data_IF_931294014285
#
_entry.id   IF_931294014285
#
_cell.length_a   1.000
_cell.length_b   1.000
_cell.length_c   1.000
_cell.angle_alpha   90.00
_cell.angle_beta   90.00
_cell.angle_gamma   90.00
#
_symmetry.space_group_name_H-M   'P 1'
#
loop_
_entity.id
_entity.type
_entity.pdbx_description
1 polymer ?
#
# COMPACT_ATOMS: atom_id res chain seq x y z
N UNK A 1 7.59 -1.64 0.32
CA UNK A 1 6.11 -1.75 0.11
C UNK A 1 5.61 -0.48 0.70
N UNK A 2 4.84 0.38 0.08
CA UNK A 2 3.78 0.99 1.10
C UNK A 2 2.14 1.04 -0.08
N UNK A 3 1.75 0.57 1.17
CA UNK A 3 0.10 0.40 0.39
C UNK A 3 -0.41 1.71 1.22
N UNK A 4 -1.53 1.77 0.14
CA UNK A 4 -2.22 3.17 0.20
C UNK A 4 -1.63 4.47 -0.02
N UNK A 5 -0.76 4.25 -0.85
CA UNK A 5 0.18 5.32 -1.44
C UNK A 5 -0.25 6.64 -1.82
N UNK A 6 -1.39 6.37 -2.62
CA UNK A 6 -2.10 7.83 -2.94
C UNK A 6 -3.30 8.84 -2.41
N UNK A 7 -2.67 7.98 -0.81
CA UNK A 7 -3.45 8.60 0.34
C UNK A 7 -2.02 9.70 1.16
N UNK A 8 -2.65 10.78 1.55
CA UNK A 8 -2.11 12.12 2.41
C UNK A 8 -0.92 10.69 3.35
N UNK A 9 -1.03 10.32 4.06
CA UNK A 9 0.14 9.71 4.76
C UNK A 9 1.02 8.85 3.90
N UNK A 10 0.42 8.22 2.90
CA UNK A 10 1.31 7.36 2.06
C UNK A 10 2.34 7.57 1.43
N UNK A 11 1.82 8.91 0.49
CA UNK A 11 2.62 9.75 -0.14
C UNK A 11 3.90 10.31 0.55
N UNK A 12 3.46 10.86 1.59
CA UNK A 12 4.25 11.54 2.26
C UNK A 12 5.40 10.32 2.52
N UNK A 13 5.29 8.93 3.03
CA UNK A 13 5.98 8.00 3.65
C UNK A 13 6.59 7.31 2.04
N UNK A 14 6.27 7.58 0.57
CA UNK A 14 6.89 6.94 -0.26
C UNK A 14 7.70 8.27 -0.61
N UNK A 15 7.96 9.56 -0.55
CA UNK A 15 8.39 10.58 -0.53
C UNK A 15 9.70 10.46 0.31
N UNK A 16 9.46 10.40 1.62
CA UNK A 16 10.50 10.21 2.19
C UNK A 16 11.56 9.15 2.39
N UNK A 17 10.92 7.70 1.85
CA UNK A 17 11.50 6.57 1.66
C UNK A 17 12.84 7.25 -0.06
N UNK A 18 12.00 7.30 -1.02
CA UNK A 18 12.44 8.17 -2.26
C UNK A 18 13.68 8.81 -1.95
N UNK A 19 13.47 9.57 -1.17
CA UNK A 19 14.79 10.96 -0.66
C UNK A 19 15.87 10.21 0.31
N UNK A 20 15.51 9.10 0.62
CA UNK A 20 16.63 8.51 1.07
C UNK A 20 17.44 7.45 0.10
N UNK A 21 16.79 7.26 -0.99
CA UNK A 21 17.95 6.34 -2.07
C UNK A 21 17.20 4.81 -2.00
N UNK A 22 15.77 4.85 -1.49
CA UNK A 22 15.54 3.50 -1.39
C UNK A 22 14.51 3.33 -2.43
N UNK A 23 14.49 1.75 -2.79
CA UNK A 23 13.72 1.48 -3.72
C UNK A 23 11.76 0.95 -3.31
N UNK A 24 11.14 1.78 -3.57
CA UNK A 24 9.80 1.78 -3.14
C UNK A 24 8.83 1.20 -4.16
N UNK A 25 7.76 0.13 -3.33
CA UNK A 25 6.62 0.12 -4.22
C UNK A 25 5.65 0.35 -4.13
N UNK A 26 4.96 1.69 -4.49
CA UNK A 26 3.34 2.09 -3.83
C UNK A 26 2.53 1.47 -4.84
N UNK A 27 1.61 0.79 -3.92
CA UNK A 27 0.49 0.56 -4.08
C UNK A 27 -0.67 1.05 -4.18
N UNK A 28 -1.84 1.13 -5.08
CA UNK A 28 -2.76 2.02 -5.81
C UNK A 28 -3.93 1.20 -6.15
N UNK A 29 -5.64 1.41 -5.40
CA UNK A 29 -6.38 1.09 -5.88
C UNK A 29 -6.73 0.50 -7.61
N UNK A 30 -6.11 2.02 -8.34
CA UNK A 30 -6.24 2.28 -9.86
C UNK A 30 -5.00 2.58 -9.92
N UNK A 31 -4.45 2.05 -11.14
CA UNK A 31 -3.33 2.67 -11.64
C UNK A 31 -3.55 3.62 -12.99
N UNK A 32 -4.87 3.57 -13.47
CA UNK A 32 -4.79 4.54 -14.54
C UNK A 32 -5.76 5.55 -14.29
N UNK A 33 -5.98 5.88 -12.96
CA UNK A 33 -6.44 7.15 -12.02
C UNK A 33 -5.55 8.13 -12.40
N UNK A 34 -5.47 9.27 -12.89
CA UNK A 34 -4.28 10.04 -12.94
C UNK A 34 -4.39 11.20 -11.13
N UNK A 35 -5.67 11.32 -10.88
CA UNK A 35 -5.65 11.36 -9.78
C UNK A 35 -4.91 10.89 -8.41
N UNK A 36 -4.98 9.65 -8.42
CA UNK A 36 -4.02 8.55 -7.57
C UNK A 36 -2.10 8.54 -8.02
N UNK A 37 -2.12 8.76 -9.26
CA UNK A 37 -0.87 8.76 -9.71
C UNK A 37 0.10 9.85 -10.09
N UNK A 38 -0.39 10.76 -10.83
CA UNK A 38 0.37 11.84 -11.10
C UNK A 38 1.00 12.40 -10.01
N UNK A 39 1.04 12.43 -8.65
CA UNK A 39 1.67 13.07 -8.02
C UNK A 39 3.19 12.04 -6.80
N UNK A 40 2.23 11.24 -7.42
CA UNK A 40 3.72 10.18 -6.96
C UNK A 40 4.54 9.77 -8.49
N UNK A 41 4.33 10.06 -9.22
CA UNK A 41 5.44 10.06 -10.38
C UNK A 41 5.80 11.47 -10.39
N UNK A 42 5.20 12.36 -9.41
CA UNK A 42 5.98 13.53 -9.65
C UNK A 42 7.33 13.61 -8.37
N UNK A 43 7.67 12.51 -7.54
CA UNK A 43 8.25 12.65 -6.68
C UNK A 43 9.46 12.42 -7.02
N UNK A 44 10.51 13.42 -6.15
CA UNK A 44 11.76 12.95 -6.63
C UNK A 44 12.35 12.05 -5.91
N UNK A 45 13.31 11.22 -7.24
CA UNK A 45 13.74 10.12 -5.90
C UNK A 45 15.29 10.44 -6.21
N UNK A 46 16.24 10.26 -5.03
CA UNK A 46 17.55 10.40 -4.86
C UNK A 46 18.23 8.99 -5.42
N UNK A 47 19.33 9.38 -5.58
CA UNK A 47 20.38 8.58 -6.31
C UNK A 47 20.58 6.96 -5.61
N UNK A 48 19.95 5.83 -6.13
CA UNK A 48 19.92 4.73 -5.76
C UNK A 48 18.92 4.09 -5.40
N UNK A 49 17.63 5.20 -5.30
CA UNK A 49 16.20 5.28 -5.56
C UNK A 49 15.36 4.33 -6.84
N UNK A 50 14.47 4.18 -6.48
CA UNK A 50 13.31 3.96 -7.41
C UNK A 50 11.84 3.65 -7.49
N UNK A 51 11.21 4.04 -8.00
CA UNK A 51 9.47 3.81 -7.83
C UNK A 51 9.05 2.94 -8.71
N UNK A 52 8.15 2.42 -8.77
CA UNK A 52 7.41 1.33 -8.84
C UNK A 52 5.62 1.65 -8.59
N UNK A 53 4.97 1.48 -9.07
CA UNK A 53 3.54 2.28 -9.02
C UNK A 53 2.69 0.87 -9.06
N UNK A 54 2.25 -0.22 -8.14
CA UNK A 54 1.45 -1.17 -8.30
C UNK A 54 -0.03 -1.51 -8.19
N UNK A 55 -0.85 -1.66 -8.66
CA UNK A 55 -2.39 -2.10 -8.71
C UNK A 55 -2.16 -3.10 -7.43
N UNK A 56 -2.75 -2.42 -6.30
CA UNK A 56 -3.55 -3.66 -5.56
C UNK A 56 -4.93 -3.53 -4.92
N UNK A 57 -5.86 -4.32 -4.97
CA UNK A 57 -7.20 -4.35 -3.48
C UNK A 57 -6.98 -5.03 -2.79
N UNK A 58 -6.92 -4.25 -1.24
CA UNK A 58 -6.87 -5.43 -0.03
C UNK A 58 -7.99 -6.25 0.11
N UNK A 59 -9.02 -6.41 -0.78
CA UNK A 59 -10.05 -6.92 -0.72
C UNK A 59 -10.11 -8.38 -1.78
N UNK A 60 -9.07 -8.33 -2.57
CA UNK A 60 -8.48 -9.28 -3.78
C UNK A 60 -7.26 -9.57 -2.84
N UNK A 61 -7.31 -10.92 -1.99
CA UNK A 61 -6.22 -11.62 -1.79
C UNK A 61 -5.21 -12.18 -2.65
N UNK A 62 -5.55 -12.21 -3.95
CA UNK A 62 -4.49 -12.40 -5.13
C UNK A 62 -3.71 -11.32 -5.43
N UNK A 63 -3.76 -10.05 -6.17
CA UNK A 63 -3.60 -8.85 -5.76
C UNK A 63 -2.65 -8.54 -4.62
N UNK A 64 -3.18 -9.16 -3.97
CA UNK A 64 -2.14 -8.45 -2.73
C UNK A 64 -0.78 -9.20 -2.47
N UNK A 65 -1.06 -10.91 -2.85
CA UNK A 65 0.05 -11.50 -2.55
C UNK A 65 0.84 -11.10 -4.02
N UNK A 66 0.74 -10.76 -4.69
CA UNK A 66 1.63 -10.31 -5.85
C UNK A 66 1.96 -8.96 -6.01
N UNK A 67 1.81 -8.07 -5.04
CA UNK A 67 2.06 -6.78 -4.54
C UNK A 67 3.08 -7.57 -3.62
N UNK A 68 3.18 -8.15 -2.63
CA UNK A 68 3.49 -8.17 -1.51
C UNK A 68 5.35 -8.81 -2.25
N UNK A 69 5.28 -10.03 -2.95
CA UNK A 69 6.09 -11.05 -3.54
C UNK A 69 7.14 -9.67 -3.65
N UNK A 70 8.39 -10.12 -3.40
CA UNK A 70 10.07 -9.58 -3.59
C UNK A 70 10.19 -8.67 -2.89
N UNK A 71 9.26 -8.24 -1.55
CA UNK A 71 9.26 -6.89 -0.97
C UNK A 71 10.08 -7.18 0.41
N UNK A 72 10.82 -6.57 1.01
CA UNK A 72 11.96 -7.15 2.71
C UNK A 72 11.03 -6.09 3.35
N UNK A 73 10.22 -5.04 2.98
CA UNK A 73 9.56 -4.81 3.94
C UNK A 73 8.17 -4.49 3.80
N UNK A 74 6.84 -4.07 4.46
CA UNK A 74 5.69 -3.79 4.20
C UNK A 74 5.29 -2.80 5.25
N UNK A 75 5.12 -1.49 4.40
CA UNK A 75 4.46 -0.51 5.28
C UNK A 75 3.06 0.11 4.85
N UNK A 76 1.79 -0.69 6.18
CA UNK A 76 0.96 -0.87 5.63
C UNK A 76 0.16 0.66 6.17
N UNK A 77 -0.13 1.49 5.63
CA UNK A 77 -1.44 2.18 5.64
C UNK A 77 -2.61 2.37 4.98
N UNK A 78 -3.04 1.90 4.15
CA UNK A 78 -3.82 1.50 3.19
C UNK A 78 -4.74 1.14 5.12
N UNK A 79 -6.14 1.35 4.39
CA UNK A 79 -7.74 1.50 5.04
C UNK A 79 -8.60 1.40 4.57
N UNK A 80 -9.71 0.91 4.57
CA UNK A 80 -11.14 0.90 3.58
C UNK A 80 -11.92 2.28 4.42
N UNK A 81 -11.68 3.51 4.22
CA UNK A 81 -12.42 4.72 4.89
C UNK A 81 -13.65 4.96 3.73
N UNK A 82 -14.79 4.75 5.14
CA UNK A 82 -16.58 5.36 3.96
C UNK A 82 -16.62 6.45 4.79
N UNK A 83 -16.76 7.47 4.73
CA UNK A 83 -17.23 8.48 5.38
C UNK A 83 -19.03 8.53 5.32
N UNK A 84 -19.12 8.33 6.47
CA UNK A 84 -21.03 7.79 6.81
C UNK A 84 -21.74 6.99 6.37
N UNK A 85 -21.80 5.87 6.96
CA UNK A 85 -22.48 4.43 6.47
C UNK A 85 -23.17 4.32 7.60
N UNK A 86 -24.99 4.10 7.36
CA UNK A 86 -25.37 3.40 8.34
C UNK A 86 -25.26 2.13 8.69
N UNK A 87 -24.14 2.00 7.91
CA UNK A 87 -23.97 -0.30 7.99
C UNK A 87 -22.11 -0.23 8.29
N UNK A 88 -21.72 0.78 9.63
CA UNK A 88 -20.64 1.19 9.51
C UNK A 88 -19.67 -1.05 9.63
N UNK A 89 -20.44 -1.51 10.27
CA UNK A 89 -19.97 -3.07 10.63
C UNK A 89 -19.17 -3.29 9.24
N UNK A 90 -20.42 -3.26 7.89
CA UNK A 90 -20.36 -4.35 6.74
C UNK A 90 -19.55 -3.52 5.81
N UNK A 91 -19.08 -2.27 6.15
CA UNK A 91 -18.90 -1.12 5.14
C UNK A 91 -17.68 -1.03 5.21
N UNK A 92 -17.03 -0.93 6.68
CA UNK A 92 -15.40 0.01 7.15
C UNK A 92 -15.17 -1.24 8.19
N UNK A 93 -15.71 -1.67 9.08
CA UNK A 93 -15.05 -2.55 9.83
C UNK A 93 -14.81 -3.96 9.40
N UNK A 94 -15.57 -5.30 8.41
CA UNK A 94 -15.19 -5.93 8.19
C UNK A 94 -14.44 -5.85 6.68
N UNK A 95 -14.80 -5.32 6.09
CA UNK A 95 -13.75 -4.92 5.06
C UNK A 95 -12.32 -4.52 5.53
N UNK A 96 -11.98 -3.88 6.17
CA UNK A 96 -10.62 -3.44 6.85
C UNK A 96 -10.47 -4.35 7.62
N UNK A 97 -10.68 -5.63 8.18
CA UNK A 97 -10.49 -6.67 8.58
C UNK A 97 -9.90 -7.62 7.97
N UNK A 98 -10.63 -7.78 6.70
CA UNK A 98 -10.55 -8.92 6.01
C UNK A 98 -9.47 -8.20 5.01
N UNK A 99 -9.19 -6.57 4.65
CA UNK A 99 -7.95 -5.98 4.08
C UNK A 99 -6.70 -6.63 5.01
N UNK A 100 -6.72 -6.02 6.19
CA UNK A 100 -5.48 -6.40 7.15
C UNK A 100 -4.82 -7.69 7.11
N UNK A 101 -6.10 -8.75 7.17
CA UNK A 101 -6.12 -10.49 7.24
C UNK A 101 -5.33 -11.11 5.90
N UNK A 102 -5.43 -10.08 4.20
CA UNK A 102 -5.15 -10.62 3.46
C UNK A 102 -3.50 -10.12 3.28
N UNK A 103 -3.31 -8.92 3.66
CA UNK A 103 -1.61 -8.42 3.92
C UNK A 103 -1.02 -9.38 4.73
N UNK A 104 -1.72 -9.29 6.50
CA UNK A 104 -0.51 -10.74 6.87
C UNK A 104 -0.59 -12.20 6.08
N UNK A 105 -1.69 -12.60 5.71
CA UNK A 105 -1.32 -13.86 5.01
C UNK A 105 -0.29 -14.08 3.94
N UNK A 106 -0.34 -12.65 2.85
CA UNK A 106 0.85 -12.31 2.03
C UNK A 106 2.23 -12.79 2.57
N UNK A 107 2.30 -11.45 3.62
CA UNK A 107 3.40 -11.97 4.55
C UNK A 107 3.77 -13.21 4.63
N UNK A 108 2.91 -13.17 5.59
CA UNK A 108 3.21 -15.21 6.29
C UNK A 108 3.61 -16.26 5.05
N UNK A 109 3.12 -15.86 4.07
CA UNK A 109 3.37 -16.38 2.65
C UNK A 109 4.11 -16.42 1.95
N UNK A 110 5.43 -15.70 2.07
CA UNK A 110 6.34 -15.43 1.65
C UNK A 110 7.69 -15.14 2.55
N UNK A 111 9.12 -15.62 2.13
CA UNK A 111 10.49 -15.78 2.96
C UNK A 111 10.60 -14.56 2.90
N UNK A 112 10.43 -13.65 1.94
CA UNK A 112 11.33 -12.19 1.78
C UNK A 112 11.26 -11.36 3.05
N UNK A 113 9.34 -11.06 3.16
CA UNK A 113 9.03 -9.79 4.08
C UNK A 113 9.59 -9.96 5.53
N UNK A 114 10.79 -9.47 6.15
CA UNK A 114 11.58 -9.30 7.45
C UNK A 114 10.70 -8.13 8.86
N UNK A 115 9.91 -7.44 7.85
CA UNK A 115 9.76 -6.16 8.62
C UNK A 115 8.01 -5.77 8.03
N UNK A 116 7.06 -5.48 8.79
CA UNK A 116 5.63 -5.28 8.75
C UNK A 116 5.70 -3.78 9.25
N UNK A 117 5.13 -2.99 8.98
CA UNK A 117 4.79 -1.71 9.85
C UNK A 117 3.20 -1.40 9.61
N UNK A 118 2.88 -1.29 10.81
CA UNK A 118 0.93 -1.31 10.63
C UNK A 118 0.11 -0.23 11.44
N UNK A 119 0.29 0.52 10.57
CA UNK A 119 -0.53 1.98 11.12
C UNK A 119 -2.53 1.78 11.66
N UNK A 120 -2.82 2.42 12.71
CA UNK A 120 -3.67 2.16 12.90
C UNK A 120 -4.65 2.95 13.01
#
# INVERSE_FOLDING_TARGET
MVTGASGYIGSHIVANLLSKGMSVRATVRDSSDPERVDHLESLSVSDGGHLEIVEMDLLDSESVHRAVSGCESVIHTAAVVVLKSKRAQEKIVDPSVVGTRNVLDAIDSTDCVKCLVHTS
#
